data_IF_777967609000
#
_entry.id   IF_777967609000
#
_cell.length_a   1.000
_cell.length_b   1.000
_cell.length_c   1.000
_cell.angle_alpha   90.00
_cell.angle_beta   90.00
_cell.angle_gamma   90.00
#
_symmetry.space_group_name_H-M   'P 1'
#
loop_
_entity.id
_entity.type
_entity.pdbx_description
1 polymer ?
#
# COMPACT_ATOMS: atom_id res chain seq x y z
N UNK A 1 12.12 -24.15 0.78
CA UNK A 1 12.24 -22.82 1.54
C UNK A 1 11.18 -22.69 1.62
N UNK A 2 10.95 -22.27 2.77
CA UNK A 2 9.48 -21.45 3.31
C UNK A 2 10.14 -20.00 2.95
N UNK A 3 8.91 -19.57 1.79
CA UNK A 3 9.48 -18.46 1.69
C UNK A 3 8.22 -18.14 2.72
N UNK A 4 8.33 -17.03 3.31
CA UNK A 4 7.86 -16.03 4.54
C UNK A 4 6.72 -16.00 3.90
N UNK A 5 5.40 -15.23 3.56
CA UNK A 5 4.20 -14.45 2.61
C UNK A 5 4.38 -13.04 2.89
N UNK A 6 4.80 -12.60 1.85
CA UNK A 6 5.00 -11.20 2.24
C UNK A 6 3.25 -10.31 2.66
N UNK A 7 3.64 -9.21 3.75
CA UNK A 7 2.50 -8.62 3.57
C UNK A 7 2.44 -7.67 2.80
N UNK A 8 1.39 -7.22 1.94
CA UNK A 8 0.92 -6.28 1.13
C UNK A 8 0.43 -5.16 2.06
N UNK A 9 0.91 -3.83 1.92
CA UNK A 9 0.75 -2.68 2.53
C UNK A 9 0.37 -1.47 1.60
N UNK A 10 -0.50 -0.50 1.80
CA UNK A 10 -1.23 0.28 1.10
C UNK A 10 -0.89 1.86 1.95
N UNK A 11 0.13 2.41 0.77
CA UNK A 11 0.55 3.85 1.10
C UNK A 11 -0.60 4.55 0.49
N UNK A 12 -0.78 5.90 1.14
CA UNK A 12 -1.50 6.87 0.78
C UNK A 12 -0.92 8.35 1.19
N UNK A 13 -0.45 8.87 0.26
CA UNK A 13 0.17 10.89 0.61
C UNK A 13 -0.72 11.72 0.27
N UNK A 14 -1.75 12.05 0.97
CA UNK A 14 -3.17 13.10 0.25
C UNK A 14 -2.61 14.38 0.18
N UNK A 15 -1.57 14.68 0.46
CA UNK A 15 -0.52 15.74 -0.02
C UNK A 15 0.01 16.25 -1.82
N UNK A 16 0.02 14.36 -2.13
CA UNK A 16 0.80 14.67 -3.28
C UNK A 16 0.02 14.05 -4.06
N UNK A 17 -1.44 13.31 -3.42
CA UNK A 17 -2.42 12.32 -4.13
C UNK A 17 -1.71 11.27 -4.55
N UNK A 18 -0.68 10.63 -4.17
CA UNK A 18 -0.57 9.46 -4.26
C UNK A 18 -0.17 8.45 -3.66
N UNK A 19 -0.59 7.31 -4.19
CA UNK A 19 -1.07 6.00 -3.58
C UNK A 19 -0.09 5.20 -3.97
N UNK A 20 0.35 4.25 -2.99
CA UNK A 20 1.49 2.83 -3.59
C UNK A 20 0.85 2.02 -2.76
N UNK A 21 1.42 0.67 -3.23
CA UNK A 21 1.44 -0.31 -2.76
C UNK A 21 2.74 -1.04 -2.80
N UNK A 22 3.36 -1.57 -1.74
CA UNK A 22 4.19 -2.50 -1.08
C UNK A 22 4.19 -3.77 -0.30
N UNK A 23 5.17 -4.39 -0.41
CA UNK A 23 5.16 -5.43 0.51
C UNK A 23 6.41 -4.84 1.41
N UNK A 24 6.08 -5.80 2.81
CA UNK A 24 6.76 -5.44 4.25
C UNK A 24 8.51 -4.95 4.09
N UNK A 25 9.30 -6.62 3.19
CA UNK A 25 10.47 -6.20 2.45
C UNK A 25 10.98 -5.01 1.57
N UNK A 26 9.75 -4.86 0.55
CA UNK A 26 10.56 -3.38 0.15
C UNK A 26 10.21 -2.26 1.00
N UNK A 27 9.36 -2.20 2.04
CA UNK A 27 9.31 -0.87 2.78
C UNK A 27 10.46 -0.79 3.75
N UNK A 28 11.22 -2.03 3.97
CA UNK A 28 12.30 -2.46 4.88
C UNK A 28 13.21 -1.69 3.93
N UNK A 29 13.54 -2.25 2.89
CA UNK A 29 15.20 -2.26 1.62
C UNK A 29 14.77 -1.08 0.79
N UNK A 30 13.41 -0.77 0.45
CA UNK A 30 13.40 0.50 -1.13
C UNK A 30 13.42 1.86 0.02
N UNK A 31 13.77 2.49 -1.16
CA UNK A 31 13.52 4.04 -0.79
C UNK A 31 11.39 4.57 -1.05
N UNK A 32 10.58 3.58 -1.03
CA UNK A 32 9.32 3.45 -1.00
C UNK A 32 9.21 4.31 0.17
N UNK A 33 9.32 5.05 0.92
CA UNK A 33 8.73 5.73 2.01
C UNK A 33 9.04 6.99 1.84
N UNK A 34 10.31 6.96 1.19
CA UNK A 34 10.87 8.55 0.95
C UNK A 34 10.57 9.02 0.25
N UNK A 35 10.07 8.28 -1.49
CA UNK A 35 9.61 8.56 -2.48
C UNK A 35 7.87 8.87 -2.61
N UNK A 36 7.17 8.17 -1.29
CA UNK A 36 6.10 8.71 -1.20
C UNK A 36 5.74 9.66 -0.09
N UNK A 37 6.63 9.46 0.80
CA UNK A 37 5.93 11.34 1.93
C UNK A 37 7.48 11.67 2.55
N UNK A 38 8.32 11.57 1.65
CA UNK A 38 9.64 12.25 2.27
C UNK A 38 10.58 12.10 3.17
N UNK A 39 10.16 11.23 3.72
CA UNK A 39 11.06 10.58 4.93
C UNK A 39 12.07 9.61 4.97
N UNK A 40 12.92 9.56 5.96
CA UNK A 40 13.94 7.85 5.55
C UNK A 40 13.19 7.24 5.67
N UNK A 41 12.41 6.93 7.01
CA UNK A 41 12.08 5.49 7.16
C UNK A 41 10.62 5.29 7.71
N UNK A 42 9.78 4.63 7.72
CA UNK A 42 8.77 4.62 8.49
C UNK A 42 8.86 4.68 10.09
N UNK A 43 9.99 4.67 10.55
CA UNK A 43 9.88 4.92 11.79
C UNK A 43 9.46 6.65 12.08
N UNK A 44 9.88 7.60 11.04
CA UNK A 44 9.83 9.04 11.17
C UNK A 44 8.37 9.57 10.34
N UNK A 45 7.72 8.88 9.92
CA UNK A 45 6.25 8.87 9.90
C UNK A 45 5.50 9.25 11.10
N UNK A 46 5.38 8.98 12.21
CA UNK A 46 4.66 9.45 13.38
C UNK A 46 5.20 11.10 13.55
N UNK A 47 6.58 11.16 13.57
CA UNK A 47 6.69 12.97 13.86
C UNK A 47 6.36 13.69 12.57
N UNK A 48 6.32 13.05 11.40
CA UNK A 48 5.86 13.88 10.35
C UNK A 48 4.44 13.79 9.88
N UNK A 49 4.13 13.20 10.50
CA UNK A 49 2.31 13.35 11.00
C UNK A 49 2.36 14.12 11.88
N UNK A 50 3.13 14.60 13.36
CA UNK A 50 2.76 15.27 14.26
C UNK A 50 3.13 17.05 14.20
N UNK A 51 4.58 16.86 13.09
CA UNK A 51 4.83 18.19 12.99
C UNK A 51 4.32 18.96 11.58
N UNK A 52 4.09 17.85 10.46
CA UNK A 52 4.16 18.76 9.41
C UNK A 52 2.38 19.24 8.99
N UNK A 53 2.19 20.37 9.20
CA UNK A 53 1.02 20.85 9.48
C UNK A 53 0.43 21.08 7.73
N UNK A 54 0.94 21.40 7.14
CA UNK A 54 0.68 21.29 5.30
C UNK A 54 -0.34 20.11 5.31
N UNK A 55 0.91 18.73 5.50
CA UNK A 55 0.52 17.28 5.36
C UNK A 55 -1.27 17.29 6.54
N UNK A 56 -1.22 17.37 7.69
CA UNK A 56 -1.99 17.21 8.67
C UNK A 56 -3.41 18.23 7.77
N UNK A 57 -3.30 19.11 7.40
CA UNK A 57 -4.50 20.04 6.94
C UNK A 57 -5.11 18.59 5.67
N UNK A 58 -3.94 18.86 4.85
CA UNK A 58 -4.56 17.68 3.38
C UNK A 58 -5.36 16.49 4.00
N UNK A 59 -4.76 15.19 4.77
CA UNK A 59 -5.39 14.74 5.91
C UNK A 59 -6.75 14.82 6.31
N UNK A 60 -6.91 16.06 7.37
CA UNK A 60 -8.30 16.02 7.31
C UNK A 60 -9.12 16.73 6.44
N UNK A 61 -8.69 17.37 5.71
CA UNK A 61 -9.62 17.41 4.54
C UNK A 61 -10.15 16.24 3.50
N UNK A 62 -8.88 15.06 3.28
CA UNK A 62 -9.39 14.20 2.49
C UNK A 62 -10.15 12.99 3.22
N UNK A 63 -10.17 12.91 4.51
CA UNK A 63 -11.14 12.20 5.49
C UNK A 63 -11.85 12.67 6.35
N UNK A 64 -11.96 14.12 6.08
CA UNK A 64 -13.20 15.06 6.57
C UNK A 64 -12.87 14.48 8.61
N UNK A 65 -12.14 14.64 8.46
CA UNK A 65 -11.52 14.21 10.59
C UNK A 65 -10.76 15.78 10.82
N UNK A 66 -10.93 15.99 12.48
CA UNK A 66 -9.54 16.76 12.72
C UNK A 66 -8.56 16.50 13.32
N UNK A 67 -7.35 17.49 13.11
CA UNK A 67 -5.81 16.74 13.42
C UNK A 67 -6.03 15.79 15.16
N UNK A 68 -6.62 15.49 15.80
CA UNK A 68 -7.11 15.28 17.00
C UNK A 68 -7.05 13.33 16.60
N UNK A 69 -8.05 13.04 15.47
CA UNK A 69 -8.24 12.01 14.60
C UNK A 69 -7.22 11.37 13.89
N UNK A 70 -6.11 12.02 13.45
CA UNK A 70 -5.64 11.38 12.72
C UNK A 70 -4.00 10.41 13.22
N UNK A 71 -4.68 9.35 12.93
CA UNK A 71 -3.70 7.96 12.85
C UNK A 71 -2.65 7.74 11.73
N UNK A 72 -1.97 6.85 12.13
CA UNK A 72 -0.60 6.28 11.01
C UNK A 72 -1.34 5.11 10.05
N UNK A 73 -2.03 4.65 10.78
CA UNK A 73 -3.18 3.92 9.70
C UNK A 73 -4.09 4.45 8.59
N UNK A 74 -4.41 5.57 8.48
CA UNK A 74 -4.94 6.68 7.58
C UNK A 74 -3.79 6.59 6.03
N UNK A 75 -2.58 6.38 6.29
CA UNK A 75 -1.39 6.77 5.67
C UNK A 75 -1.10 5.36 5.37
N UNK A 76 -0.73 4.55 6.20
CA UNK A 76 0.22 3.58 6.03
C UNK A 76 -0.66 1.91 6.85
N UNK A 77 -1.49 1.50 5.94
CA UNK A 77 -1.91 0.09 6.80
C UNK A 77 -1.67 -1.25 5.90
N UNK A 78 -1.72 -1.97 6.44
CA UNK A 78 -2.25 -3.40 5.28
C UNK A 78 -3.42 -3.12 4.46
N UNK A 79 -2.68 -3.54 3.18
CA UNK A 79 -4.06 -3.10 2.34
C UNK A 79 -5.02 -4.20 1.74
N UNK A 80 -6.20 -3.94 1.86
CA UNK A 80 -7.14 -4.99 1.86
C UNK A 80 -7.51 -5.72 0.46
N UNK A 81 -8.85 -6.00 0.35
CA UNK A 81 -9.03 -6.85 -1.23
C UNK A 81 -9.95 -5.59 -1.85
N UNK A 82 -10.17 -4.26 -1.33
CA UNK A 82 -10.94 -3.12 -1.61
C UNK A 82 -9.68 -2.88 -2.81
N UNK A 83 -8.66 -2.22 -1.68
CA UNK A 83 -7.46 -1.63 -2.53
C UNK A 83 -6.83 -2.23 -3.73
N UNK A 84 -6.77 -3.99 -3.35
CA UNK A 84 -6.31 -4.66 -4.17
C UNK A 84 -7.36 -4.23 -5.63
N UNK A 85 -8.31 -4.21 -5.53
CA UNK A 85 -9.05 -3.90 -7.00
C UNK A 85 -8.58 -2.67 -7.59
N UNK A 86 -8.41 -1.70 -7.13
CA UNK A 86 -8.17 -0.87 -7.60
C UNK A 86 -6.68 -0.70 -7.74
N UNK A 87 -5.39 -0.99 -6.99
CA UNK A 87 -4.55 -1.57 -7.75
C UNK A 87 -4.48 -2.16 -8.90
N UNK A 88 -5.21 -3.12 -8.83
CA UNK A 88 -5.55 -4.08 -10.53
C UNK A 88 -6.08 -2.90 -12.11
N UNK A 89 -6.93 -2.26 -11.22
CA UNK A 89 -7.70 -1.44 -12.36
C UNK A 89 -6.26 -0.16 -12.83
N UNK A 90 -5.20 -0.03 -12.09
CA UNK A 90 -3.76 0.84 -12.20
C UNK A 90 -3.27 -0.05 -12.86
N UNK A 91 -2.88 -1.22 -12.42
CA UNK A 91 -1.37 -1.90 -13.33
C UNK A 91 -2.42 -2.51 -14.53
N UNK A 92 -3.47 -2.60 -14.62
CA UNK A 92 -4.15 -2.69 -15.97
C UNK A 92 -3.88 -1.69 -16.96
N UNK A 93 -3.94 -0.31 -16.77
CA UNK A 93 -4.14 0.70 -17.21
C UNK A 93 -2.11 1.26 -17.97
N UNK A 94 -1.38 0.23 -16.81
CA UNK A 94 0.02 0.44 -17.59
C UNK A 94 -0.18 0.13 -18.79
N UNK A 95 0.92 0.44 -19.94
CA UNK A 95 1.04 0.08 -21.01
C UNK A 95 1.44 -1.10 -21.51
N UNK A 96 1.25 -2.04 -22.57
CA UNK A 96 1.35 -3.06 -23.20
C UNK A 96 2.45 -3.70 -23.24
N UNK A 97 4.01 -3.05 -23.15
CA UNK A 97 4.97 -3.33 -23.47
C UNK A 97 5.80 -3.67 -22.21
N UNK A 98 5.16 -3.59 -21.10
CA UNK A 98 5.27 -4.99 -20.19
C UNK A 98 4.92 -6.04 -19.68
N UNK A 99 5.86 -7.31 -20.23
CA UNK A 99 5.29 -8.25 -19.69
C UNK A 99 4.65 -8.45 -18.41
N UNK A 100 3.41 -8.24 -18.24
CA UNK A 100 2.52 -8.41 -16.90
C UNK A 100 3.37 -9.48 -16.55
N UNK A 101 3.96 -9.24 -15.44
CA UNK A 101 4.25 -10.47 -14.85
C UNK A 101 3.32 -10.32 -12.97
N UNK A 102 3.19 -11.62 -12.23
CA UNK A 102 3.02 -11.26 -10.67
C UNK A 102 3.35 -9.93 -9.97
N UNK A 103 2.87 -9.24 -10.11
CA UNK A 103 2.95 -7.30 -9.20
C UNK A 103 3.99 -7.80 -7.67
N UNK A 104 3.58 -8.66 -6.89
CA UNK A 104 3.93 -9.07 -6.04
C UNK A 104 4.86 -10.66 -5.78
N UNK A 105 4.77 -11.22 -4.92
CA UNK A 105 4.82 -12.66 -4.98
C UNK A 105 3.49 -13.26 -5.37
N UNK A 106 3.61 -14.68 -5.82
CA UNK A 106 2.38 -15.18 -6.46
C UNK A 106 1.58 -15.62 -4.78
N UNK A 107 1.55 -15.29 -3.83
CA UNK A 107 0.86 -15.85 -2.22
C UNK A 107 1.21 -14.36 -1.79
N UNK A 108 0.29 -13.67 -1.27
CA UNK A 108 0.12 -12.77 -0.13
C UNK A 108 -0.49 -12.87 0.73
N UNK A 109 -0.27 -11.53 1.83
CA UNK A 109 -1.39 -11.71 2.83
C UNK A 109 -1.71 -10.05 2.87
N UNK A 110 -3.07 -9.90 2.91
CA UNK A 110 -3.77 -9.07 3.10
C UNK A 110 -4.63 -9.34 4.70
N UNK A 111 -5.13 -7.77 4.71
CA UNK A 111 -6.07 -7.43 5.69
C UNK A 111 -6.98 -8.99 6.30
N UNK A 112 -8.09 -9.64 4.86
CA UNK A 112 -8.72 -10.59 5.18
C UNK A 112 -8.27 -11.61 4.87
N UNK A 113 -6.58 -11.80 4.35
CA UNK A 113 -6.25 -13.21 5.12
C UNK A 113 -5.17 -13.63 3.78
N UNK A 114 -4.64 -14.62 3.15
CA UNK A 114 -3.74 -14.73 2.42
C UNK A 114 -4.59 -15.18 1.00
N UNK A 115 -3.71 -14.45 -0.05
CA UNK A 115 -4.34 -14.83 -1.38
C UNK A 115 -3.53 -14.71 -2.38
N UNK A 116 -3.84 -15.35 -3.54
CA UNK A 116 -2.88 -16.38 -4.68
C UNK A 116 -2.83 -15.86 -5.55
N UNK A 117 -2.19 -15.02 -6.59
CA UNK A 117 -1.92 -14.99 -8.06
C UNK A 117 -2.59 -15.72 -8.99
N UNK A 118 -3.62 -15.37 -9.79
CA UNK A 118 -4.17 -16.04 -10.70
C UNK A 118 -3.82 -15.49 -12.18
N UNK A 119 -2.90 -16.41 -13.07
CA UNK A 119 -2.14 -15.46 -14.11
C UNK A 119 -3.38 -15.15 -15.60
N UNK A 120 -4.50 -16.05 -15.30
CA UNK A 120 -5.45 -15.80 -16.63
C UNK A 120 -6.26 -15.05 -16.00
N UNK A 121 -6.54 -14.62 -14.75
CA UNK A 121 -7.78 -13.03 -14.30
C UNK A 121 -6.67 -12.32 -14.26
N UNK A 122 -5.71 -12.27 -14.04
CA UNK A 122 -4.18 -10.93 -13.62
C UNK A 122 -4.93 -10.77 -12.55
N UNK A 123 -5.42 -11.12 -11.26
CA UNK A 123 -5.99 -11.23 -10.04
C UNK A 123 -5.11 -12.00 -8.79
N UNK A 124 -5.80 -11.32 -7.55
CA UNK A 124 -5.45 -11.99 -6.74
C UNK A 124 -6.57 -12.50 -5.99
N UNK A 125 -7.12 -13.90 -5.73
CA UNK A 125 -7.63 -14.56 -5.28
C UNK A 125 -7.58 -15.06 -3.48
N UNK A 126 -8.50 -15.16 -3.00
CA UNK A 126 -8.99 -15.18 -1.69
C UNK A 126 -8.47 -17.07 -1.37
N UNK A 127 -7.59 -17.32 -0.95
CA UNK A 127 -7.02 -18.53 -0.16
C UNK A 127 -8.60 -19.13 0.46
N UNK A 128 -9.45 -20.32 -0.02
CA UNK A 128 -10.09 -20.56 1.35
C UNK A 128 -9.22 -21.79 1.80
N UNK A 129 -9.45 -21.67 2.91
CA UNK A 129 -8.58 -22.67 4.23
C UNK A 129 -9.91 -23.45 4.19
N UNK A 130 -9.67 -24.62 3.90
CA UNK A 130 -10.80 -26.02 3.68
C UNK A 130 -10.92 -26.45 5.17
#
# INVERSE_FOLDING_TARGET
MDYEIETVYYLENPETEQIKFATGSQLRYEDIIKDVFGVASIHDLPMMIQYNKGFQTCLCKSHGIKETEITLEMILRVASKMDLRDFREQYLKEPENEDKSCPFESVIRLQEGIFKWDEEECAYNLIKNK
#
